data_IF_049750198949
#
_entry.id   IF_049750198949
#
_cell.length_a   1.000
_cell.length_b   1.000
_cell.length_c   1.000
_cell.angle_alpha   90.00
_cell.angle_beta   90.00
_cell.angle_gamma   90.00
#
_symmetry.space_group_name_H-M   'P 1'
#
loop_
_entity.id
_entity.type
_entity.pdbx_description
1 polymer ?
#
# COMPACT_ATOMS: atom_id res chain seq x y z
N UNK A 1 -11.17 15.80 28.89
CA UNK A 1 -10.70 16.61 27.56
C UNK A 1 -11.30 15.94 26.28
N UNK A 2 -11.84 15.30 26.17
CA UNK A 2 -11.87 14.50 24.74
C UNK A 2 -14.01 15.43 24.53
N UNK A 3 -14.78 15.90 25.23
CA UNK A 3 -16.08 15.76 24.93
C UNK A 3 -16.58 17.21 24.50
N UNK A 4 -15.46 18.42 24.97
CA UNK A 4 -15.55 19.49 24.31
C UNK A 4 -15.24 19.44 23.18
N UNK A 5 -14.37 18.81 22.20
CA UNK A 5 -13.66 18.72 21.12
C UNK A 5 -14.72 18.15 20.41
N UNK A 6 -15.55 17.18 20.28
CA UNK A 6 -16.69 16.78 19.66
C UNK A 6 -18.14 17.71 19.42
N UNK A 7 -18.41 18.57 20.76
CA UNK A 7 -19.50 19.34 20.36
C UNK A 7 -19.31 20.36 19.43
N UNK A 8 -17.56 21.28 19.55
CA UNK A 8 -17.34 21.80 19.07
C UNK A 8 -17.17 21.25 16.80
N UNK A 9 -16.48 20.26 17.14
CA UNK A 9 -16.36 19.29 15.96
C UNK A 9 -17.84 19.45 14.58
N UNK A 10 -18.98 19.04 15.30
CA UNK A 10 -20.35 18.90 15.49
C UNK A 10 -20.81 20.72 14.76
N UNK A 11 -20.77 21.51 15.19
CA UNK A 11 -21.18 22.84 15.41
C UNK A 11 -20.40 23.09 13.82
N UNK A 12 -18.96 23.14 13.29
CA UNK A 12 -18.22 23.34 12.42
C UNK A 12 -18.76 22.72 11.27
N UNK A 13 -18.62 21.40 11.49
CA UNK A 13 -19.42 20.33 10.08
C UNK A 13 -20.92 20.82 9.21
N UNK A 14 -22.12 21.30 10.60
CA UNK A 14 -22.73 21.47 10.70
C UNK A 14 -22.98 22.96 9.23
N UNK A 15 -22.34 23.89 9.68
CA UNK A 15 -22.13 25.02 8.85
C UNK A 15 -21.00 24.84 7.31
N UNK A 16 -20.55 23.82 7.52
CA UNK A 16 -19.13 23.95 6.68
C UNK A 16 -20.65 22.82 4.99
N UNK A 17 -21.20 21.73 5.99
CA UNK A 17 -21.72 21.25 4.93
C UNK A 17 -22.86 22.09 3.93
N UNK A 18 -23.15 23.18 4.68
CA UNK A 18 -23.52 24.27 3.31
C UNK A 18 -22.93 24.51 2.17
N UNK A 19 -21.53 24.20 2.55
CA UNK A 19 -20.50 24.74 1.34
C UNK A 19 -20.05 23.12 0.60
N UNK A 20 -20.53 22.08 1.16
CA UNK A 20 -19.98 21.03 0.38
C UNK A 20 -19.00 20.20 1.24
N UNK A 21 -18.67 20.89 2.35
CA UNK A 21 -17.28 20.66 2.82
C UNK A 21 -17.51 19.55 4.14
N UNK A 22 -17.13 18.78 4.50
CA UNK A 22 -16.46 17.98 6.00
C UNK A 22 -15.08 18.34 6.70
N UNK A 23 -15.56 18.89 8.02
CA UNK A 23 -14.05 18.42 8.99
C UNK A 23 -14.10 17.18 9.39
N UNK A 24 -13.05 16.24 8.94
CA UNK A 24 -12.66 14.79 9.43
C UNK A 24 -11.65 14.90 10.37
N UNK A 25 -11.15 13.98 11.38
CA UNK A 25 -10.29 14.26 12.12
C UNK A 25 -9.09 13.80 11.29
N UNK A 26 -8.17 14.77 11.09
CA UNK A 26 -6.45 14.17 10.96
C UNK A 26 -5.95 12.94 11.14
N UNK A 27 -6.57 12.11 11.87
CA UNK A 27 -6.46 11.22 12.56
C UNK A 27 -5.93 9.84 11.37
N UNK A 28 -4.72 9.27 11.01
CA UNK A 28 -4.58 8.68 9.63
C UNK A 28 -4.41 9.05 8.69
N UNK A 29 -3.25 9.36 7.89
CA UNK A 29 -3.23 9.47 6.34
C UNK A 29 -4.01 8.35 6.01
N UNK A 30 -4.64 8.47 4.73
CA UNK A 30 -4.94 7.33 4.00
C UNK A 30 -4.07 7.08 3.30
N UNK A 31 -2.62 7.08 3.41
CA UNK A 31 -1.70 6.46 2.58
C UNK A 31 -0.85 5.08 2.63
N UNK A 32 -0.38 4.64 1.66
CA UNK A 32 0.46 3.45 1.83
C UNK A 32 1.10 3.47 2.95
N UNK A 33 2.32 4.33 3.17
CA UNK A 33 3.14 4.24 4.13
C UNK A 33 2.35 4.53 5.82
N UNK A 34 0.91 4.76 6.56
CA UNK A 34 0.38 4.90 7.59
C UNK A 34 -0.22 3.41 7.30
N UNK A 35 -0.47 2.56 6.31
CA UNK A 35 -1.07 1.63 6.06
C UNK A 35 -0.04 0.16 6.49
N UNK A 36 1.40 0.42 5.91
CA UNK A 36 2.87 -0.63 6.42
C UNK A 36 2.82 -0.25 7.71
N UNK A 37 2.76 1.21 8.33
CA UNK A 37 2.95 1.39 10.14
C UNK A 37 2.42 1.11 10.44
N UNK A 38 0.96 0.77 10.41
CA UNK A 38 0.19 0.05 11.42
C UNK A 38 0.12 -1.79 11.30
N UNK A 39 0.60 -2.08 10.23
CA UNK A 39 0.52 -3.26 9.72
C UNK A 39 1.62 -3.67 10.64
N UNK A 40 3.13 -3.03 10.60
CA UNK A 40 4.38 -3.90 11.41
C UNK A 40 3.90 -3.52 12.82
N UNK A 41 3.27 -2.34 13.29
CA UNK A 41 2.94 -2.03 14.63
C UNK A 41 2.08 -2.83 15.34
N UNK A 42 1.33 -4.13 14.58
CA UNK A 42 0.60 -5.31 15.24
C UNK A 42 1.86 -6.50 14.91
N UNK A 43 3.26 -6.54 15.12
CA UNK A 43 4.03 -7.63 15.46
C UNK A 43 3.99 -8.39 14.49
N UNK A 44 3.28 -8.41 13.74
CA UNK A 44 3.35 -9.46 12.11
C UNK A 44 4.48 -9.63 11.93
N UNK A 45 5.00 -11.29 11.76
CA UNK A 45 6.31 -11.73 11.08
C UNK A 45 5.47 -11.65 9.85
N UNK A 46 5.50 -10.96 8.87
CA UNK A 46 5.31 -11.43 7.27
C UNK A 46 6.69 -11.58 6.90
N UNK A 47 6.33 -13.12 6.20
CA UNK A 47 7.09 -13.96 5.59
C UNK A 47 7.21 -13.62 4.05
N UNK A 48 6.28 -13.16 3.42
CA UNK A 48 6.09 -12.84 2.05
C UNK A 48 5.36 -12.05 1.76
N UNK A 49 5.46 -11.45 0.47
CA UNK A 49 4.71 -10.37 0.50
C UNK A 49 4.30 -10.76 -1.34
N UNK A 50 3.05 -10.65 -1.35
CA UNK A 50 2.82 -10.83 -3.06
C UNK A 50 2.14 -9.56 -3.28
N UNK A 51 2.75 -8.75 -4.44
CA UNK A 51 2.46 -7.40 -5.05
C UNK A 51 1.96 -7.82 -6.92
N UNK A 52 0.51 -7.49 -6.37
CA UNK A 52 -0.19 -7.48 -7.53
C UNK A 52 -0.64 -6.49 -8.61
N UNK A 53 -0.34 -6.63 -9.39
CA UNK A 53 -0.18 -5.28 -10.17
C UNK A 53 1.42 -4.25 -10.14
N UNK A 54 2.55 -5.41 -10.28
CA UNK A 54 3.53 -4.69 -9.32
C UNK A 54 3.94 -3.15 -10.20
N UNK A 55 3.64 -2.81 -11.47
CA UNK A 55 4.54 -2.20 -12.54
C UNK A 55 5.92 -2.43 -11.97
N UNK A 56 6.14 -1.03 -11.72
CA UNK A 56 7.87 -1.05 -12.01
C UNK A 56 8.81 -1.62 -10.17
N UNK A 57 7.40 -2.22 -9.20
CA UNK A 57 7.84 -2.45 -8.46
C UNK A 57 7.94 -1.43 -7.32
N UNK A 58 7.40 -0.36 -7.37
CA UNK A 58 7.84 0.92 -6.39
C UNK A 58 7.83 0.86 -5.02
N UNK A 59 6.24 0.21 -4.79
CA UNK A 59 5.58 0.06 -3.84
C UNK A 59 6.23 -1.67 -2.96
N UNK A 60 6.66 -2.65 -3.68
CA UNK A 60 7.39 -3.79 -3.16
C UNK A 60 8.57 -3.11 -2.39
N UNK A 61 9.30 -1.86 -3.00
CA UNK A 61 10.51 -1.68 -2.54
C UNK A 61 10.51 -0.85 -1.03
N UNK A 62 9.19 -0.36 -1.45
CA UNK A 62 9.05 1.35 -0.18
C UNK A 62 8.48 -0.24 1.34
N UNK A 63 7.95 -1.51 0.93
CA UNK A 63 7.66 -2.23 1.72
C UNK A 63 8.68 -3.03 2.06
N UNK A 64 9.46 -3.62 1.80
CA UNK A 64 10.87 -3.60 2.06
C UNK A 64 11.30 -2.99 3.34
N UNK A 65 11.20 -1.83 3.22
CA UNK A 65 11.37 -0.66 4.51
C UNK A 65 10.66 -1.71 6.13
N UNK A 66 10.02 -2.14 5.87
CA UNK A 66 9.36 -2.30 7.12
C UNK A 66 9.26 -4.16 6.85
N UNK A 67 9.81 -4.87 6.09
CA UNK A 67 9.56 -6.69 6.24
C UNK A 67 10.86 -6.52 5.44
N UNK A 68 12.32 -6.39 5.45
CA UNK A 68 13.31 -7.04 4.72
C UNK A 68 14.08 -8.08 4.73
N UNK A 69 13.50 -9.01 5.66
CA UNK A 69 13.67 -10.07 5.51
C UNK A 69 12.44 -11.42 4.65
N UNK A 70 11.12 -10.59 4.52
CA UNK A 70 10.50 -11.13 3.56
C UNK A 70 10.99 -11.62 2.14
N UNK A 71 10.12 -12.46 1.54
CA UNK A 71 10.28 -12.56 0.21
C UNK A 71 9.30 -11.87 -0.83
N UNK A 72 9.60 -11.51 -1.78
CA UNK A 72 8.81 -10.88 -2.72
C UNK A 72 8.48 -11.79 -3.74
N UNK A 73 6.76 -11.71 -4.21
CA UNK A 73 6.78 -11.95 -5.53
C UNK A 73 6.28 -11.23 -6.26
N UNK A 74 6.30 -10.15 -7.33
CA UNK A 74 6.25 -9.35 -8.10
C UNK A 74 5.01 -10.07 -9.25
N UNK A 75 3.78 -9.73 -9.55
CA UNK A 75 3.05 -10.08 -10.38
C UNK A 75 2.94 -9.07 -11.55
N UNK A 76 2.97 -8.99 -12.80
CA UNK A 76 2.90 -7.54 -13.42
C UNK A 76 2.10 -8.07 -14.82
N UNK A 77 1.22 -7.56 -15.13
CA UNK A 77 1.02 -8.27 -16.67
C UNK A 77 1.50 -7.68 -17.67
N UNK A 78 2.26 -6.34 -17.83
CA UNK A 78 2.58 -5.20 -19.20
C UNK A 78 4.00 -6.02 -19.04
N UNK A 79 4.57 -6.29 -20.53
CA UNK A 79 5.81 -6.50 -20.80
C UNK A 79 6.84 -5.21 -20.34
N UNK A 80 5.87 -3.98 -20.90
CA UNK A 80 6.74 -2.51 -20.67
C UNK A 80 7.40 -2.22 -19.21
N UNK A 81 7.10 -2.99 -17.86
CA UNK A 81 7.58 -3.04 -17.03
C UNK A 81 8.74 -3.88 -16.56
N UNK A 82 8.98 -4.96 -17.29
CA UNK A 82 9.86 -6.07 -17.18
C UNK A 82 11.25 -5.50 -17.51
N UNK A 83 11.84 -4.78 -17.79
CA UNK A 83 13.25 -3.81 -17.62
C UNK A 83 13.11 -3.62 -16.17
N UNK A 84 12.46 -2.79 -15.64
CA UNK A 84 12.36 -1.84 -14.39
C UNK A 84 12.18 -3.20 -13.54
N UNK A 85 11.48 -4.43 -13.29
CA UNK A 85 11.45 -5.52 -12.59
C UNK A 85 13.05 -5.85 -12.48
N UNK A 86 13.40 -6.78 -13.77
CA UNK A 86 14.57 -7.13 -13.49
C UNK A 86 15.61 -6.43 -12.82
N UNK A 87 15.38 -4.89 -13.12
CA UNK A 87 16.46 -4.32 -12.68
C UNK A 87 16.53 -4.40 -10.89
N UNK A 88 15.22 -4.32 -10.57
CA UNK A 88 14.79 -4.55 -8.93
C UNK A 88 15.15 -5.30 -8.28
N UNK A 89 15.03 -7.01 -9.47
CA UNK A 89 15.33 -8.36 -8.70
C UNK A 89 16.79 -8.56 -8.23
N UNK A 90 17.89 -7.64 -9.49
CA UNK A 90 19.05 -7.74 -9.37
C UNK A 90 19.54 -7.24 -8.36
N UNK A 91 18.53 -6.33 -7.72
CA UNK A 91 19.02 -5.14 -6.69
C UNK A 91 18.79 -5.35 -5.43
N UNK A 92 17.53 -5.81 -5.46
CA UNK A 92 16.84 -6.79 -4.12
C UNK A 92 17.33 -7.97 -3.58
N UNK A 93 17.25 -7.92 -2.19
CA UNK A 93 17.35 -9.53 -1.95
C UNK A 93 15.67 -10.78 -1.67
N UNK A 94 15.88 -11.47 -2.03
CA UNK A 94 14.78 -12.14 -2.19
C UNK A 94 13.30 -11.36 -2.92
N UNK A 95 13.75 -11.16 -4.02
CA UNK A 95 12.93 -10.57 -4.76
C UNK A 95 12.96 -11.10 -6.27
N UNK A 96 11.45 -11.80 -6.28
CA UNK A 96 11.12 -12.79 -8.02
C UNK A 96 9.66 -11.98 -8.53
N UNK A 97 10.09 -12.03 -9.65
CA UNK A 97 8.74 -11.17 -10.25
C UNK A 97 8.48 -12.84 -11.31
N UNK A 98 6.99 -12.30 -11.87
CA UNK A 98 6.45 -13.36 -12.99
C UNK A 98 5.98 -12.20 -13.92
N UNK A 99 5.66 -12.63 -15.32
CA UNK A 99 5.30 -11.79 -16.50
C UNK A 99 3.65 -12.27 -16.71
N UNK A 100 2.38 -12.16 -15.78
CA UNK A 100 1.30 -12.39 -15.87
C UNK A 100 -0.05 -12.01 -15.40
N UNK A 101 -1.03 -12.00 -15.64
CA UNK A 101 -2.44 -11.11 -14.83
C UNK A 101 -2.52 -12.37 -13.74
N UNK A 102 -2.98 -12.06 -12.65
CA UNK A 102 -3.56 -12.46 -11.51
C UNK A 102 -5.29 -13.13 -11.62
N UNK A 103 -5.54 -13.90 -11.75
CA UNK A 103 -6.86 -14.46 -12.07
C UNK A 103 -6.98 -15.52 -11.76
N UNK A 104 -8.56 -16.77 -11.50
CA UNK A 104 -8.81 -17.64 -10.77
C UNK A 104 -8.47 -18.89 -11.95
N UNK A 105 -8.25 -18.46 -12.92
CA UNK A 105 -7.62 -19.64 -14.03
C UNK A 105 -6.65 -19.03 -14.32
N UNK A 106 -5.91 -20.24 -15.08
CA UNK A 106 -4.83 -20.25 -16.10
C UNK A 106 -5.11 -19.55 -17.47
N UNK A 107 -4.18 -18.79 -18.15
CA UNK A 107 -4.77 -18.17 -18.94
C UNK A 107 -3.80 -17.54 -19.84
N UNK A 108 -3.52 -16.52 -21.15
CA UNK A 108 -2.87 -15.91 -21.57
C UNK A 108 -2.93 -14.31 -21.77
N UNK A 109 -1.95 -13.66 -21.93
CA UNK A 109 -2.11 -12.36 -21.66
C UNK A 109 -1.76 -11.65 -23.25
#
# INVERSE_FOLDING_TARGET
>A
MADVWSRGARIANRLLRRFGCELVRSSNSVSWQSALERIHGMGLQVATVIDVGASDGRWSRQTQRWFPDASYLLIEAQAIHEPRLQAYKKRGKNVDYVLAAAADTCGQV
#
